data_IF_836961097591
#
_entry.id   IF_836961097591
#
_cell.length_a   1.000
_cell.length_b   1.000
_cell.length_c   1.000
_cell.angle_alpha   90.00
_cell.angle_beta   90.00
_cell.angle_gamma   90.00
#
_symmetry.space_group_name_H-M   'P 1'
#
loop_
_entity.id
_entity.type
_entity.pdbx_description
1 polymer ?
#
# COMPACT_ATOMS: atom_id res chain seq x y z
N UNK A 1 -34.55 0.27 54.06
CA UNK A 1 -34.28 -1.02 52.88
C UNK A 1 -34.54 -0.58 51.47
N UNK A 2 -33.14 -0.21 50.69
CA UNK A 2 -33.40 -0.29 48.98
C UNK A 2 -33.35 -1.33 48.38
N UNK A 3 -33.92 -1.59 47.31
CA UNK A 3 -33.38 -2.76 46.50
C UNK A 3 -32.18 -2.30 45.34
N UNK A 4 -31.19 -3.26 45.53
CA UNK A 4 -30.34 -3.29 44.86
C UNK A 4 -30.52 -3.28 42.80
N UNK A 5 -29.98 -2.78 41.90
CA UNK A 5 -30.49 -2.91 40.88
C UNK A 5 -29.50 -4.13 40.39
N UNK A 6 -30.06 -5.44 39.56
CA UNK A 6 -29.50 -6.36 38.90
C UNK A 6 -28.85 -5.67 37.26
N UNK A 7 -27.54 -5.41 37.75
CA UNK A 7 -26.56 -5.65 36.25
C UNK A 7 -27.13 -6.75 35.19
N UNK A 8 -27.64 -7.24 34.25
CA UNK A 8 -27.50 -8.11 33.22
C UNK A 8 -25.72 -8.46 32.65
N UNK A 9 -25.31 -9.70 32.47
CA UNK A 9 -24.43 -9.93 32.35
C UNK A 9 -23.67 -9.69 30.59
N UNK A 10 -22.70 -8.86 30.64
CA UNK A 10 -22.71 -9.15 28.98
C UNK A 10 -22.05 -10.14 28.39
N UNK A 11 -22.75 -10.30 27.25
CA UNK A 11 -22.61 -11.38 26.15
C UNK A 11 -21.33 -11.10 25.37
N UNK A 12 -20.25 -11.98 25.97
CA UNK A 12 -18.92 -12.12 25.80
C UNK A 12 -19.62 -12.65 24.09
N UNK A 13 -19.12 -12.09 23.28
CA UNK A 13 -19.41 -12.78 21.57
C UNK A 13 -18.02 -13.76 21.25
N UNK A 14 -18.30 -15.03 21.77
CA UNK A 14 -17.03 -16.04 21.23
C UNK A 14 -17.32 -16.11 19.88
N UNK A 15 -15.92 -14.51 19.06
CA UNK A 15 -15.63 -15.21 17.80
C UNK A 15 -14.72 -16.12 18.01
N UNK A 16 -15.60 -17.36 17.01
CA UNK A 16 -14.78 -18.70 16.64
C UNK A 16 -13.52 -18.68 15.71
N UNK A 17 -12.48 -19.24 16.46
CA UNK A 17 -11.56 -19.24 15.99
C UNK A 17 -11.24 -19.27 13.89
N UNK A 18 -12.35 -20.06 13.78
CA UNK A 18 -12.20 -20.00 12.42
C UNK A 18 -12.99 -18.79 11.14
N UNK A 19 -13.61 -18.11 12.16
CA UNK A 19 -13.70 -17.05 11.54
C UNK A 19 -12.61 -15.67 11.52
N UNK A 20 -11.98 -15.97 12.30
CA UNK A 20 -10.86 -15.23 12.56
C UNK A 20 -9.56 -16.24 11.73
N UNK A 21 -9.35 -17.01 11.67
CA UNK A 21 -9.19 -17.82 10.55
C UNK A 21 -9.40 -17.52 9.34
N UNK A 22 -10.92 -17.37 8.67
CA UNK A 22 -10.97 -16.98 7.34
C UNK A 22 -10.85 -15.62 7.09
N UNK A 23 -10.82 -14.59 8.16
CA UNK A 23 -10.13 -13.53 7.64
C UNK A 23 -8.91 -13.43 7.60
N UNK A 24 -8.16 -14.40 8.29
CA UNK A 24 -6.79 -14.58 7.77
C UNK A 24 -6.35 -15.10 6.49
N UNK A 25 -7.49 -16.29 6.18
CA UNK A 25 -6.74 -16.68 4.79
C UNK A 25 -7.81 -16.06 3.45
N UNK A 26 -8.75 -15.55 3.86
CA UNK A 26 -9.10 -14.46 2.83
C UNK A 26 -8.69 -12.68 2.61
N UNK A 27 -7.84 -12.28 3.46
CA UNK A 27 -6.94 -11.87 3.11
C UNK A 27 -5.85 -12.46 3.02
N UNK A 28 -5.24 -12.08 1.70
CA UNK A 28 -3.86 -11.80 1.26
C UNK A 28 -3.19 -11.09 2.19
N UNK A 29 -2.08 -11.72 3.25
CA UNK A 29 -1.65 -10.63 4.53
C UNK A 29 -0.58 -10.06 3.88
N UNK A 30 -1.23 -8.71 3.36
CA UNK A 30 -0.20 -8.11 2.65
C UNK A 30 0.75 -7.27 4.08
N UNK A 31 1.95 -8.21 3.45
CA UNK A 31 3.08 -7.23 4.40
C UNK A 31 3.01 -6.15 4.41
N UNK A 32 2.86 -5.11 4.87
CA UNK A 32 3.53 -3.12 4.65
C UNK A 32 5.05 -3.80 4.51
N UNK A 33 5.71 -3.59 3.71
CA UNK A 33 7.17 -3.26 3.18
C UNK A 33 7.77 -2.53 4.55
N UNK A 34 8.85 -2.92 5.29
CA UNK A 34 9.57 -2.26 6.15
C UNK A 34 10.03 -0.60 5.99
N UNK A 35 10.26 -0.37 4.48
CA UNK A 35 10.65 0.79 3.66
C UNK A 35 9.80 1.64 3.86
N UNK A 36 8.01 1.49 4.41
CA UNK A 36 7.23 2.33 3.42
C UNK A 36 7.16 2.65 5.21
N UNK A 37 6.60 3.88 5.60
CA UNK A 37 6.33 4.61 6.62
C UNK A 37 4.78 4.74 7.08
N UNK A 38 3.84 5.06 5.86
CA UNK A 38 2.42 4.38 6.25
C UNK A 38 1.52 4.13 5.89
N UNK A 39 0.52 3.10 6.93
CA UNK A 39 -0.62 2.19 5.98
C UNK A 39 -1.58 3.27 5.78
N UNK A 40 -2.18 2.69 4.63
CA UNK A 40 -2.72 3.39 3.79
C UNK A 40 -4.33 2.52 3.47
N UNK A 41 -3.61 1.53 4.17
CA UNK A 41 -5.20 0.22 4.50
C UNK A 41 -6.21 0.98 5.69
N UNK A 42 -7.40 1.46 5.71
CA UNK A 42 -8.13 1.72 6.73
C UNK A 42 -8.96 0.34 7.19
N UNK A 43 -9.93 0.41 7.52
CA UNK A 43 -10.55 -0.50 8.13
C UNK A 43 -11.23 -1.55 7.07
N UNK A 44 -10.73 -2.18 6.43
CA UNK A 44 -11.29 -3.25 5.40
C UNK A 44 -12.67 -4.51 6.46
N UNK A 45 -13.00 -3.50 6.31
CA UNK A 45 -14.62 -3.76 7.14
C UNK A 45 -15.40 -4.41 5.52
N UNK A 46 -16.70 -4.42 5.92
CA UNK A 46 -17.23 -4.62 4.36
C UNK A 46 -17.95 -3.08 3.99
N UNK A 47 -17.12 -2.44 3.50
CA UNK A 47 -17.33 -1.41 2.75
C UNK A 47 -18.13 -1.23 2.09
N UNK A 48 -19.56 -0.19 2.07
CA UNK A 48 -20.57 0.10 0.97
C UNK A 48 -19.59 0.47 0.09
N UNK A 49 -19.57 -0.30 -1.15
CA UNK A 49 -18.53 0.47 -2.33
C UNK A 49 -18.81 1.24 -3.29
N UNK A 50 -18.49 2.06 -3.26
CA UNK A 50 -19.16 3.12 -4.27
C UNK A 50 -17.95 2.92 -5.65
N UNK A 51 -16.69 2.95 -5.68
CA UNK A 51 -15.76 2.72 -6.44
C UNK A 51 -14.92 1.43 -6.71
N UNK A 52 -14.02 0.88 -7.37
CA UNK A 52 -12.85 0.18 -7.11
C UNK A 52 -12.19 0.26 -8.58
N UNK A 53 -10.49 0.39 -8.49
CA UNK A 53 -9.82 0.64 -9.47
C UNK A 53 -8.19 0.67 -9.27
N UNK A 54 -7.73 0.26 -10.72
CA UNK A 54 -6.49 0.13 -10.85
C UNK A 54 -5.70 1.60 -11.03
N UNK A 55 -4.50 1.45 -10.45
CA UNK A 55 -3.52 2.77 -10.48
C UNK A 55 -2.24 1.92 -11.39
N UNK A 56 -1.25 2.58 -11.96
CA UNK A 56 0.01 2.25 -12.09
C UNK A 56 0.53 1.83 -10.90
N UNK A 57 0.14 2.29 -9.71
CA UNK A 57 1.00 1.57 -8.95
C UNK A 57 0.42 1.30 -7.37
N UNK A 58 -1.01 1.05 -8.03
CA UNK A 58 -1.71 -0.07 -6.81
C UNK A 58 -2.94 0.10 -7.07
N UNK A 59 -4.03 -0.50 -6.20
CA UNK A 59 -4.85 -0.76 -6.68
C UNK A 59 -6.28 0.42 -5.20
N UNK A 60 -7.32 0.45 -5.59
CA UNK A 60 -7.88 1.87 -4.50
C UNK A 60 -9.06 1.21 -4.80
N UNK A 61 -10.20 1.01 -3.69
CA UNK A 61 -10.89 0.82 -3.26
C UNK A 61 -11.92 1.77 -2.17
N UNK A 62 -13.23 2.89 -3.15
CA UNK A 62 -13.26 3.28 -2.10
C UNK A 62 -15.03 3.31 -1.49
N UNK A 63 -15.32 3.30 -1.14
CA UNK A 63 -16.60 3.19 -0.26
C UNK A 63 -16.41 3.45 1.36
N UNK A 64 -18.33 3.65 1.85
CA UNK A 64 -18.74 4.11 2.53
C UNK A 64 -18.49 2.70 3.97
N UNK A 65 -17.95 3.45 5.14
CA UNK A 65 -17.60 2.20 6.41
C UNK A 65 -18.88 1.99 6.71
N UNK A 66 -18.73 1.13 8.17
CA UNK A 66 -20.07 1.08 8.92
C UNK A 66 -20.58 2.04 10.06
N UNK A 67 -19.43 3.12 10.29
CA UNK A 67 -19.97 4.22 10.97
C UNK A 67 -20.16 5.46 10.37
N UNK A 68 -20.44 4.95 8.95
CA UNK A 68 -20.95 6.39 7.84
C UNK A 68 -19.46 7.06 7.55
N UNK A 69 -18.57 6.82 7.61
CA UNK A 69 -17.46 7.74 7.42
C UNK A 69 -16.58 7.13 5.50
N UNK A 70 -16.66 7.99 4.74
CA UNK A 70 -16.34 7.56 3.48
C UNK A 70 -14.72 7.08 3.53
N UNK A 71 -13.97 6.00 3.02
CA UNK A 71 -13.05 5.64 2.98
C UNK A 71 -12.52 5.53 2.04
N UNK A 72 -10.68 6.09 1.47
CA UNK A 72 -10.31 5.82 -0.17
C UNK A 72 -9.24 5.02 0.46
N UNK A 73 -9.27 3.83 0.68
CA UNK A 73 -8.07 2.70 1.03
C UNK A 73 -7.23 2.25 -0.49
N UNK A 74 -6.06 2.34 -0.59
CA UNK A 74 -5.47 2.50 -1.54
C UNK A 74 -4.54 1.22 -1.22
N UNK A 75 -3.83 0.63 -1.73
CA UNK A 75 -3.20 -1.03 -1.66
C UNK A 75 -1.81 -0.31 -2.77
N UNK A 76 -0.41 -0.23 -2.29
CA UNK A 76 0.57 -0.21 -3.34
C UNK A 76 1.00 -1.32 -3.70
N UNK A 77 1.20 -1.41 -5.42
CA UNK A 77 1.47 -2.72 -5.48
C UNK A 77 2.89 -3.42 -4.89
N UNK A 78 3.61 -2.96 -4.20
CA UNK A 78 4.57 -3.31 -3.60
C UNK A 78 4.51 -4.43 -2.37
N UNK A 79 3.27 -3.79 -1.91
CA UNK A 79 2.53 -4.87 -0.56
C UNK A 79 2.06 -6.17 -0.84
N UNK A 80 2.20 -6.53 -2.37
CA UNK A 80 2.11 -7.84 -2.81
C UNK A 80 3.58 -8.46 -3.43
N UNK A 81 4.41 -7.66 -3.10
CA UNK A 81 5.50 -8.19 -3.56
C UNK A 81 6.28 -9.28 -2.31
N UNK A 82 7.16 -9.99 -2.92
CA UNK A 82 7.32 -11.30 -2.06
C UNK A 82 8.40 -10.33 -1.29
N UNK A 83 8.73 -11.14 0.27
CA UNK A 83 9.54 -10.87 1.02
C UNK A 83 11.02 -10.60 0.50
N UNK A 84 10.94 -11.48 -0.22
CA UNK A 84 12.77 -11.40 -1.26
C UNK A 84 13.07 -10.40 -1.59
N UNK A 85 11.87 -9.82 -2.88
CA UNK A 85 11.63 -8.72 -3.37
C UNK A 85 11.82 -7.30 -2.39
N UNK A 86 11.02 -7.39 -1.62
CA UNK A 86 11.22 -6.45 -0.28
C UNK A 86 12.30 -6.02 0.61
N UNK A 87 13.17 -6.98 0.67
CA UNK A 87 14.47 -6.87 1.31
C UNK A 87 15.40 -6.27 0.44
N UNK A 88 15.18 -6.72 -1.05
CA UNK A 88 16.12 -6.35 -2.33
C UNK A 88 15.97 -4.56 -2.06
N UNK A 89 14.61 -4.51 -2.51
CA UNK A 89 13.89 -3.07 -2.69
C UNK A 89 14.79 -2.41 -1.29
N UNK A 90 14.56 -2.64 -0.06
CA UNK A 90 15.01 -2.06 1.05
C UNK A 90 16.38 -2.21 0.89
N UNK A 91 17.20 -3.14 0.61
CA UNK A 91 19.03 -2.56 0.26
C UNK A 91 18.95 -1.49 -0.56
N UNK A 92 19.02 -1.72 -1.51
CA UNK A 92 19.13 -0.16 -2.37
C UNK A 92 18.62 1.43 -2.08
N UNK A 93 17.15 0.78 -1.33
CA UNK A 93 16.72 2.24 -0.84
C UNK A 93 17.74 3.18 0.32
N UNK A 94 18.32 2.07 1.22
CA UNK A 94 18.93 2.30 2.05
C UNK A 94 20.68 2.56 1.93
N UNK A 95 21.40 2.50 0.52
CA UNK A 95 22.35 2.58 -0.19
C UNK A 95 21.79 3.90 -0.74
N UNK A 96 21.16 3.93 -1.35
CA UNK A 96 20.16 5.69 -1.99
C UNK A 96 20.75 6.18 -0.69
N UNK A 97 20.24 6.49 0.33
CA UNK A 97 19.83 6.99 1.35
C UNK A 97 21.58 7.22 2.21
N UNK A 98 21.68 6.29 1.69
CA UNK A 98 23.32 6.47 2.68
C UNK A 98 24.54 7.48 1.75
N UNK A 99 24.54 7.14 0.43
CA UNK A 99 25.28 8.34 -0.54
C UNK A 99 24.97 9.14 -0.62
N UNK A 100 23.36 9.33 -0.65
CA UNK A 100 22.91 11.00 -0.39
C UNK A 100 23.63 11.38 0.93
N UNK A 101 23.35 11.24 1.82
CA UNK A 101 24.28 11.56 3.14
C UNK A 101 25.63 11.59 3.56
N UNK A 102 26.40 11.27 2.55
CA UNK A 102 27.73 11.02 2.21
C UNK A 102 28.23 12.31 1.55
N UNK A 103 27.16 12.30 0.34
CA UNK A 103 27.76 13.27 -0.64
C UNK A 103 26.97 14.43 -0.85
N UNK A 104 25.58 14.83 -0.39
CA UNK A 104 24.51 15.27 -0.84
C UNK A 104 24.04 15.00 -2.37
N UNK A 105 24.55 13.97 -2.69
CA UNK A 105 24.25 12.76 -3.78
C UNK A 105 23.18 13.55 -5.00
N UNK A 106 23.48 13.31 -6.13
CA UNK A 106 22.00 13.21 -7.16
C UNK A 106 21.15 12.90 -6.94
N UNK A 107 19.76 13.42 -6.85
CA UNK A 107 18.45 13.23 -6.43
C UNK A 107 17.90 12.63 -7.86
N UNK A 108 17.98 13.19 -9.43
CA UNK A 108 17.34 12.61 -10.64
C UNK A 108 17.21 11.28 -10.97
N UNK A 109 16.17 10.82 -11.10
CA UNK A 109 15.42 9.77 -11.58
C UNK A 109 16.59 8.64 -12.07
N UNK A 110 17.28 9.21 -13.45
CA UNK A 110 18.25 8.47 -13.92
C UNK A 110 19.44 7.91 -13.25
N UNK A 111 19.88 8.59 -12.38
CA UNK A 111 21.12 8.86 -11.50
C UNK A 111 20.37 7.87 -10.24
N UNK A 112 19.33 7.60 -9.70
CA UNK A 112 18.74 7.13 -8.54
C UNK A 112 18.89 5.44 -9.39
N UNK A 113 17.96 5.26 -10.05
CA UNK A 113 17.73 3.98 -10.64
C UNK A 113 18.97 3.64 -11.43
N UNK A 114 20.14 4.14 -11.50
CA UNK A 114 21.15 3.51 -11.79
C UNK A 114 21.59 2.62 -10.49
N UNK A 115 21.51 3.48 -9.69
CA UNK A 115 21.99 2.89 -8.35
C UNK A 115 21.80 1.54 -8.26
N UNK A 116 19.54 1.83 -7.75
CA UNK A 116 18.82 0.88 -7.54
C UNK A 116 19.44 0.15 -8.96
N UNK A 117 19.50 -0.14 -9.92
CA UNK A 117 19.80 -1.48 -11.00
C UNK A 117 21.26 -1.60 -10.42
N UNK A 118 22.29 -1.52 -9.89
CA UNK A 118 23.44 -1.88 -9.43
C UNK A 118 23.25 -2.54 -8.49
N UNK A 119 22.63 -2.84 -7.28
CA UNK A 119 21.95 -3.41 -6.35
C UNK A 119 21.26 -4.23 -6.55
N UNK A 120 20.16 -4.16 -7.82
CA UNK A 120 19.76 -5.52 -8.15
C UNK A 120 20.06 -6.43 -9.02
N UNK A 121 21.33 -6.21 -9.96
CA UNK A 121 21.46 -6.84 -10.83
C UNK A 121 21.88 -8.06 -10.44
N UNK A 122 22.64 -8.45 -9.39
CA UNK A 122 22.58 -9.76 -8.80
C UNK A 122 21.79 -10.71 -8.77
N UNK A 123 20.43 -10.70 -8.33
CA UNK A 123 19.42 -10.69 -8.67
C UNK A 123 18.43 -10.86 -9.57
N UNK A 124 19.07 -10.52 -10.99
CA UNK A 124 18.45 -10.29 -11.96
C UNK A 124 17.74 -11.57 -12.23
N UNK A 125 19.07 -13.25 -11.89
CA UNK A 125 18.77 -14.43 -12.43
C UNK A 125 17.38 -14.70 -11.36
N UNK A 126 16.99 -14.23 -10.35
CA UNK A 126 15.97 -14.74 -9.45
C UNK A 126 14.57 -14.55 -9.85
N UNK A 127 14.87 -13.02 -10.22
CA UNK A 127 13.66 -12.03 -11.03
C UNK A 127 13.23 -13.21 -12.18
N UNK A 128 14.16 -13.56 -13.22
CA UNK A 128 14.25 -13.94 -14.28
C UNK A 128 13.44 -15.59 -14.00
N UNK A 129 14.00 -16.15 -13.13
CA UNK A 129 13.11 -17.23 -13.02
C UNK A 129 11.90 -17.20 -12.28
N UNK A 130 11.55 -16.16 -11.40
CA UNK A 130 10.09 -15.86 -10.67
C UNK A 130 9.33 -15.49 -12.02
N UNK A 131 10.02 -14.65 -13.45
CA UNK A 131 8.92 -14.59 -14.37
C UNK A 131 8.88 -15.73 -15.27
N UNK A 132 9.38 -16.41 -15.05
CA UNK A 132 9.43 -18.24 -15.79
C UNK A 132 10.04 -18.39 -17.28
N UNK A 133 11.65 -17.14 -16.91
CA UNK A 133 12.70 -17.15 -17.83
C UNK A 133 11.94 -15.96 -18.98
N UNK A 134 10.98 -15.05 -18.33
CA UNK A 134 10.41 -14.49 -20.06
C UNK A 134 11.57 -12.91 -19.02
N UNK A 135 11.80 -12.82 -20.71
CA UNK A 135 13.12 -11.65 -20.30
C UNK A 135 12.16 -10.24 -20.22
N UNK A 136 11.19 -10.16 -21.06
CA UNK A 136 10.20 -8.96 -21.42
C UNK A 136 9.91 -8.42 -19.54
N UNK A 137 9.35 -9.74 -19.08
CA UNK A 137 9.14 -9.32 -17.96
C UNK A 137 9.74 -9.24 -16.66
N UNK A 138 11.00 -9.72 -16.81
CA UNK A 138 12.09 -9.86 -15.54
C UNK A 138 12.33 -8.02 -16.09
N UNK A 139 12.66 -7.56 -17.10
CA UNK A 139 13.08 -6.03 -16.96
C UNK A 139 11.73 -4.94 -16.95
N UNK A 140 10.80 -5.55 -17.28
CA UNK A 140 9.43 -5.10 -16.26
C UNK A 140 9.44 -4.61 -14.90
N UNK A 141 9.78 -5.92 -14.31
CA UNK A 141 9.82 -6.24 -13.51
C UNK A 141 11.39 -5.37 -12.51
N UNK A 142 12.25 -5.62 -12.83
CA UNK A 142 13.59 -4.58 -12.34
C UNK A 142 12.88 -3.37 -12.78
N UNK A 143 12.38 -2.70 -13.60
CA UNK A 143 12.00 -1.47 -13.91
C UNK A 143 11.08 -1.00 -12.67
N UNK A 144 9.68 -1.66 -12.18
CA UNK A 144 9.07 -1.58 -11.37
C UNK A 144 9.98 -1.57 -9.72
N UNK A 145 11.09 -2.29 -9.81
CA UNK A 145 11.84 -1.89 -8.76
C UNK A 145 12.29 -1.03 -8.55
N UNK A 146 12.75 -0.11 -9.46
CA UNK A 146 13.74 0.74 -9.28
C UNK A 146 13.10 2.43 -9.41
N UNK A 147 11.78 2.05 -9.58
CA UNK A 147 10.44 2.60 -9.20
C UNK A 147 10.22 3.04 -7.75
N UNK A 148 10.17 1.88 -7.17
CA UNK A 148 9.48 2.03 -5.75
C UNK A 148 10.94 2.40 -5.11
N UNK A 149 12.29 2.04 -5.55
CA UNK A 149 13.23 2.74 -5.10
C UNK A 149 13.61 3.54 -4.91
N UNK A 150 13.20 4.41 -6.32
CA UNK A 150 13.34 5.74 -6.06
C UNK A 150 12.01 7.07 -5.16
N UNK A 151 10.92 6.48 -5.30
CA UNK A 151 9.72 6.82 -4.66
C UNK A 151 9.89 6.72 -3.21
N UNK A 152 10.58 5.81 -2.44
CA UNK A 152 10.79 5.43 -0.93
C UNK A 152 12.37 6.32 -0.28
N UNK A 153 13.55 6.39 -1.60
CA UNK A 153 14.78 6.73 -1.33
C UNK A 153 14.41 8.44 -1.14
N UNK A 154 14.06 9.06 -2.26
CA UNK A 154 13.89 10.12 -2.57
C UNK A 154 13.02 10.59 -2.81
N UNK A 155 11.66 10.33 -3.61
CA UNK A 155 10.44 10.40 -3.98
C UNK A 155 9.78 11.52 -1.98
N UNK A 156 8.41 11.48 -2.72
CA UNK A 156 7.80 11.68 -1.56
C UNK A 156 7.10 10.27 -0.87
N UNK A 157 7.54 8.97 -0.87
CA UNK A 157 6.61 7.99 -0.51
C UNK A 157 6.20 7.77 -1.05
N UNK A 158 4.55 7.15 -0.22
CA UNK A 158 3.15 6.77 -0.84
C UNK A 158 2.54 8.19 -1.24
N UNK A 159 2.79 9.47 -1.05
CA UNK A 159 2.34 10.17 -1.81
C UNK A 159 2.40 10.38 -2.86
N UNK A 160 3.33 9.96 -3.66
CA UNK A 160 4.12 10.30 -4.83
C UNK A 160 2.82 9.11 -5.63
N UNK A 161 2.34 8.01 -5.10
CA UNK A 161 0.94 7.93 -5.41
C UNK A 161 -0.39 8.02 -5.60
N UNK A 162 -0.41 8.60 -4.13
CA UNK A 162 -1.97 9.33 -4.14
C UNK A 162 -1.81 10.82 -5.16
N UNK A 163 -0.62 11.39 -5.06
CA UNK A 163 -0.26 12.78 -6.26
C UNK A 163 -0.75 12.65 -7.38
N UNK A 164 -0.48 11.13 -7.86
CA UNK A 164 -0.41 10.56 -9.57
C UNK A 164 -1.97 10.36 -9.69
N UNK A 165 -2.53 10.21 -8.64
CA UNK A 165 -4.19 9.93 -8.91
C UNK A 165 -5.02 10.82 -9.24
N UNK A 166 -5.60 11.10 -10.49
CA UNK A 166 -6.08 12.57 -11.10
C UNK A 166 -7.66 12.66 -9.91
N UNK A 167 -8.20 11.30 -9.55
CA UNK A 167 -9.49 11.37 -8.90
C UNK A 167 -8.95 12.39 -7.68
N UNK A 168 -8.16 12.12 -6.65
CA UNK A 168 -7.29 12.99 -6.07
C UNK A 168 -7.76 13.91 -6.39
N UNK A 169 -7.99 15.59 -5.33
CA UNK A 169 -8.10 16.89 -5.90
C UNK A 169 -7.31 17.13 -4.62
N UNK A 170 -7.56 17.12 -3.15
CA UNK A 170 -6.72 17.28 -2.20
C UNK A 170 -6.15 16.41 -1.49
N UNK A 171 -4.97 16.86 -0.71
CA UNK A 171 -4.99 15.81 0.66
C UNK A 171 -3.84 16.34 1.55
N UNK A 172 -4.99 16.03 2.43
CA UNK A 172 -4.20 16.89 3.97
C UNK A 172 -4.48 15.66 5.06
N UNK A 173 -2.81 16.27 5.97
CA UNK A 173 -2.15 15.53 6.94
C UNK A 173 -2.09 16.37 7.96
N UNK A 174 -2.45 15.21 9.18
CA UNK A 174 -2.44 15.98 10.31
C UNK A 174 -1.05 16.03 10.89
N UNK A 175 -0.18 16.31 11.43
CA UNK A 175 0.58 15.69 12.42
C UNK A 175 0.38 15.40 13.67
N UNK A 176 1.33 14.25 14.01
CA UNK A 176 2.29 13.50 13.53
C UNK A 176 1.68 12.64 12.39
N UNK A 177 2.44 12.25 11.23
CA UNK A 177 1.71 11.89 9.89
C UNK A 177 1.80 10.18 10.23
N UNK A 178 2.43 10.06 11.60
CA UNK A 178 2.83 8.27 11.66
C UNK A 178 1.17 8.32 12.31
N UNK A 179 0.84 8.55 12.81
CA UNK A 179 -0.71 8.17 14.00
C UNK A 179 -1.71 8.63 13.30
N UNK A 180 -2.22 10.02 12.71
CA UNK A 180 -2.88 10.26 12.10
C UNK A 180 -3.21 9.81 10.63
N UNK A 181 -4.37 9.79 10.17
CA UNK A 181 -5.33 9.51 9.01
C UNK A 181 -4.79 10.10 8.27
N UNK A 182 -4.45 9.71 6.80
CA UNK A 182 -4.57 11.19 5.41
C UNK A 182 -6.23 10.95 5.18
N UNK A 183 -6.51 12.62 5.31
CA UNK A 183 -7.68 12.58 4.69
C UNK A 183 -7.66 13.29 3.37
N UNK A 184 -8.38 13.03 2.05
CA UNK A 184 -8.40 13.25 0.61
C UNK A 184 -9.54 13.61 0.57
N UNK A 185 -9.90 14.55 -0.16
CA UNK A 185 -11.04 15.09 -1.08
C UNK A 185 -11.04 14.27 -2.43
N UNK A 186 -11.62 13.52 -3.16
CA UNK A 186 -11.99 12.74 -4.09
C UNK A 186 -13.03 13.62 -5.28
N UNK A 187 -12.98 13.67 -6.21
CA UNK A 187 -13.82 14.55 -7.10
C UNK A 187 -14.73 13.23 -7.46
N UNK A 188 -16.16 13.67 -7.31
CA UNK A 188 -17.73 12.93 -7.52
C UNK A 188 -17.29 11.75 -8.00
N UNK A 189 -17.49 10.86 -7.31
CA UNK A 189 -17.34 9.04 -7.83
C UNK A 189 -18.23 9.01 -8.20
N UNK A 190 -19.38 9.06 -8.94
CA UNK A 190 -20.39 8.56 -9.89
C UNK A 190 -20.33 7.25 -9.48
N UNK A 191 -21.23 6.71 -9.52
CA UNK A 191 -21.79 5.42 -8.71
C UNK A 191 -21.14 4.74 -10.58
N UNK A 192 -20.58 3.82 -10.74
CA UNK A 192 -20.22 2.76 -11.43
C UNK A 192 -20.82 1.47 -11.26
N UNK A 193 -21.86 1.62 -11.49
CA UNK A 193 -22.84 0.54 -11.41
C UNK A 193 -22.17 -0.20 -13.30
N UNK A 194 -21.70 -1.73 -12.32
CA UNK A 194 -20.80 -2.32 -13.52
C UNK A 194 -22.01 -2.73 -14.66
N UNK A 195 -21.53 -2.42 -16.20
CA UNK A 195 -22.09 -3.09 -17.14
C UNK A 195 -22.58 -4.29 -17.32
N UNK A 196 -22.45 -5.54 -16.41
CA UNK A 196 -22.48 -6.48 -16.57
C UNK A 196 -23.76 -7.32 -16.30
N UNK A 197 -24.75 -6.86 -15.92
CA UNK A 197 -26.68 -7.36 -15.98
C UNK A 197 -26.68 -7.94 -17.44
N UNK A 198 -26.78 -9.11 -17.77
CA UNK A 198 -27.12 -10.12 -19.30
C UNK A 198 -27.19 -11.07 -19.12
#
# INVERSE_FOLDING_TARGET
MQPAGRRAPSVISRSTFMEDYRRIISGNVLSKPSYADCWLVGSIGELERSAEYDTPSGHVVVGTAADGEMEYNLTPSEYASTDAANRMIEEAISKVRAEFRKSGGRTDRMYIAGIARDVLEPFSGDVLLSCGGNIEAMETQMERMCDIVYRYSVGLGVFDILLADPKLEDIYVDAPCEKNRIHAMCQHIGTAINPTGL
#
